data_IF_770125888547
#
_entry.id   IF_770125888547
#
_cell.length_a   1.000
_cell.length_b   1.000
_cell.length_c   1.000
_cell.angle_alpha   90.00
_cell.angle_beta   90.00
_cell.angle_gamma   90.00
#
_symmetry.space_group_name_H-M   'P 1'
#
loop_
_entity.id
_entity.type
_entity.pdbx_description
1 polymer ?
#
# COMPACT_ATOMS: atom_id res chain seq x y z
N UNK A 1 3.44 -11.49 9.87
CA UNK A 1 4.04 -12.31 9.05
C UNK A 1 4.86 -12.23 7.95
N UNK A 2 6.09 -12.55 7.38
CA UNK A 2 6.68 -11.98 5.75
C UNK A 2 5.61 -12.24 4.58
N UNK A 3 5.40 -11.43 4.09
CA UNK A 3 4.70 -11.24 2.91
C UNK A 3 5.08 -12.56 1.61
N UNK A 4 6.68 -12.50 1.92
CA UNK A 4 7.76 -14.12 1.46
C UNK A 4 7.99 -14.35 2.39
N UNK A 5 7.70 -15.85 2.46
CA UNK A 5 8.46 -16.76 3.31
C UNK A 5 9.84 -16.69 2.54
N UNK A 6 10.63 -16.38 3.32
CA UNK A 6 11.82 -17.00 3.29
C UNK A 6 12.48 -18.32 4.24
N UNK A 7 12.56 -19.14 3.56
CA UNK A 7 12.70 -20.19 4.84
C UNK A 7 14.35 -20.36 4.98
N UNK A 8 15.44 -19.75 4.60
CA UNK A 8 16.78 -19.57 4.67
C UNK A 8 17.01 -18.04 4.87
N UNK A 9 17.33 -17.51 6.68
CA UNK A 9 17.77 -16.54 6.87
C UNK A 9 17.48 -16.25 8.24
N UNK A 10 17.83 -14.61 8.59
CA UNK A 10 17.63 -14.39 9.91
C UNK A 10 16.02 -14.14 10.20
N UNK A 11 15.85 -14.37 11.23
CA UNK A 11 14.01 -14.41 11.86
C UNK A 11 13.99 -12.80 11.64
N UNK A 12 12.58 -12.73 10.98
CA UNK A 12 11.46 -11.67 11.84
C UNK A 12 11.87 -10.34 10.80
N UNK A 13 10.72 -9.72 10.85
CA UNK A 13 10.72 -8.22 10.46
C UNK A 13 11.28 -7.37 11.93
N UNK A 14 12.62 -7.29 11.82
CA UNK A 14 13.68 -6.50 12.97
C UNK A 14 13.10 -5.21 13.34
N UNK A 15 12.58 -4.34 12.95
CA UNK A 15 12.05 -3.13 12.96
C UNK A 15 10.31 -3.31 12.85
N UNK A 16 9.85 -2.44 13.46
CA UNK A 16 8.51 -1.62 13.55
C UNK A 16 7.68 -1.44 11.82
N UNK A 17 8.86 -0.41 11.36
CA UNK A 17 9.03 -0.19 10.37
C UNK A 17 8.83 -0.89 9.06
N UNK A 18 9.49 -2.35 9.08
CA UNK A 18 9.69 -3.25 7.95
C UNK A 18 8.05 -3.99 8.11
N UNK A 19 7.47 -4.00 9.52
CA UNK A 19 6.52 -4.92 9.32
C UNK A 19 5.19 -4.36 9.01
N UNK A 20 4.96 -2.68 9.13
CA UNK A 20 4.14 -1.82 8.57
C UNK A 20 4.74 -2.21 7.16
N UNK A 21 5.92 -1.51 6.84
CA UNK A 21 6.06 -1.89 5.04
C UNK A 21 5.11 -2.92 4.43
N UNK A 22 5.83 -4.03 4.56
CA UNK A 22 4.79 -5.80 4.49
C UNK A 22 3.69 -5.44 4.80
N UNK A 23 2.97 -4.86 5.80
CA UNK A 23 1.50 -5.31 6.11
C UNK A 23 0.25 -4.38 5.04
N UNK A 24 1.18 -2.81 4.56
CA UNK A 24 1.10 -1.96 3.40
C UNK A 24 1.25 -2.65 2.21
N UNK A 25 2.66 -3.23 1.90
CA UNK A 25 2.59 -3.94 0.60
C UNK A 25 1.81 -4.89 0.75
N UNK A 26 1.02 -6.10 1.67
CA UNK A 26 0.18 -6.95 1.73
C UNK A 26 -1.05 -6.85 0.84
N UNK A 27 -1.91 -4.96 1.74
CA UNK A 27 -3.07 -4.51 1.35
C UNK A 27 -3.00 -4.37 -0.22
N UNK A 28 -1.99 -3.46 -0.70
CA UNK A 28 -1.69 -2.71 -1.88
C UNK A 28 -2.00 -3.43 -3.28
N UNK A 29 -1.40 -5.10 -2.77
CA UNK A 29 -1.46 -6.07 -3.77
C UNK A 29 -2.77 -7.27 -3.22
N UNK A 30 -3.22 -7.31 -2.56
CA UNK A 30 -4.76 -7.85 -2.09
C UNK A 30 -5.70 -7.06 -2.75
N UNK A 31 -6.03 -7.69 -4.08
CA UNK A 31 -7.44 -6.84 -4.68
C UNK A 31 -8.62 -7.86 -3.58
N UNK A 32 -9.32 -6.61 -3.50
CA UNK A 32 -10.47 -7.26 -2.75
C UNK A 32 -11.37 -7.97 -3.06
N UNK A 33 -11.95 -8.80 -1.99
CA UNK A 33 -13.42 -9.93 -2.32
C UNK A 33 -12.27 -11.24 -2.13
N UNK A 34 -10.56 -11.41 -2.36
CA UNK A 34 -9.89 -12.54 -2.31
C UNK A 34 -10.21 -13.39 -0.77
N UNK A 35 -10.35 -12.35 0.78
CA UNK A 35 -10.47 -12.81 1.89
C UNK A 35 -11.56 -12.78 1.76
N UNK A 36 -12.03 -14.57 2.27
CA UNK A 36 -13.36 -14.96 3.04
C UNK A 36 -13.29 -14.71 3.72
N UNK A 37 -12.63 -14.23 4.68
CA UNK A 37 -13.68 -13.80 5.80
C UNK A 37 -13.52 -12.38 6.37
N UNK A 38 -12.84 -11.63 5.18
CA UNK A 38 -12.97 -9.82 5.08
C UNK A 38 -13.17 -9.66 3.84
N UNK A 39 -13.90 -9.65 3.04
CA UNK A 39 -14.11 -9.16 1.87
C UNK A 39 -13.71 -7.80 1.39
N UNK A 40 -14.23 -7.35 2.25
CA UNK A 40 -13.49 -5.64 2.40
C UNK A 40 -12.25 -5.44 2.16
N UNK A 41 -11.12 -6.59 2.72
CA UNK A 41 -10.00 -5.97 2.61
C UNK A 41 -9.12 -6.59 1.39
N UNK A 42 -8.26 -4.76 1.43
CA UNK A 42 -7.50 -5.21 0.02
C UNK A 42 -7.77 -3.91 -0.67
N UNK A 43 -7.11 -3.66 -1.57
CA UNK A 43 -7.02 -1.93 -2.61
C UNK A 43 -7.18 -3.01 -3.89
N UNK A 44 -8.36 -2.33 -4.43
CA UNK A 44 -8.69 -2.53 -6.09
C UNK A 44 -7.31 -1.97 -6.59
N UNK A 45 -6.23 -1.86 -6.92
CA UNK A 45 -5.51 -1.66 -7.30
C UNK A 45 -5.39 -1.50 -9.28
N UNK A 46 -5.65 -2.84 -9.41
CA UNK A 46 -5.32 -3.64 -10.75
C UNK A 46 -6.72 -2.98 -11.40
N UNK A 47 -7.90 -2.73 -10.96
CA UNK A 47 -9.14 -2.10 -12.03
C UNK A 47 -8.74 -1.53 -12.50
N UNK A 48 -7.42 0.07 -11.69
CA UNK A 48 -7.57 1.37 -11.93
C UNK A 48 -6.37 1.52 -13.00
N UNK A 49 -5.46 0.51 -13.81
CA UNK A 49 -4.86 0.38 -14.71
C UNK A 49 -5.81 0.66 -16.04
N UNK A 50 -6.63 0.23 -16.54
CA UNK A 50 -7.46 0.25 -17.40
C UNK A 50 -8.35 1.72 -17.21
N UNK A 51 -8.33 2.41 -16.28
CA UNK A 51 -9.11 3.21 -15.94
C UNK A 51 -8.17 4.65 -16.39
N UNK A 52 -8.90 5.68 -17.18
CA UNK A 52 -8.92 6.67 -17.29
C UNK A 52 -8.13 7.68 -16.27
N UNK A 53 -7.38 8.55 -16.42
CA UNK A 53 -6.45 9.31 -15.42
C UNK A 53 -7.33 9.91 -14.17
N UNK A 54 -8.55 10.37 -14.63
CA UNK A 54 -9.55 11.02 -13.92
C UNK A 54 -9.89 10.47 -12.41
N UNK A 55 -10.16 8.96 -13.02
CA UNK A 55 -10.38 8.07 -11.91
C UNK A 55 -9.51 8.01 -11.16
N UNK A 56 -7.89 7.89 -11.53
CA UNK A 56 -7.06 7.73 -10.26
C UNK A 56 -7.11 8.46 -8.88
N UNK A 57 -7.84 9.59 -9.20
CA UNK A 57 -8.34 10.53 -7.74
C UNK A 57 -9.47 9.61 -6.66
N UNK A 58 -10.12 8.53 -7.19
CA UNK A 58 -10.70 7.61 -6.62
C UNK A 58 -9.96 6.40 -5.94
N UNK A 59 -8.85 5.82 -6.76
CA UNK A 59 -7.76 4.66 -6.27
C UNK A 59 -7.23 5.95 -4.83
N UNK A 60 -7.20 6.82 -5.03
CA UNK A 60 -6.03 7.94 -3.73
C UNK A 60 -7.33 7.29 -2.82
N UNK A 61 -8.46 7.51 -2.65
CA UNK A 61 -9.38 8.11 -1.62
C UNK A 61 -9.59 6.16 -1.51
N UNK A 62 -9.54 5.39 -1.96
CA UNK A 62 -9.91 4.27 -1.73
C UNK A 62 -8.93 3.76 -1.08
N UNK A 63 -7.55 3.68 -1.55
CA UNK A 63 -6.31 3.07 -0.55
C UNK A 63 -6.02 4.18 0.61
N UNK A 64 -6.34 5.54 0.74
CA UNK A 64 -6.37 6.07 2.28
C UNK A 64 -7.43 5.82 2.90
N UNK A 65 -8.67 5.10 2.71
CA UNK A 65 -9.49 4.36 3.29
C UNK A 65 -9.18 3.46 3.53
N UNK A 66 -8.61 2.51 3.28
CA UNK A 66 -8.11 1.11 3.39
C UNK A 66 -7.31 1.00 4.24
N UNK A 67 -6.23 1.95 4.29
CA UNK A 67 -5.35 2.12 5.43
C UNK A 67 -5.28 2.92 6.38
N UNK A 68 -6.54 3.31 6.35
CA UNK A 68 -6.90 4.29 7.90
C UNK A 68 -7.58 3.09 8.49
N UNK A 69 -8.36 1.73 7.85
CA UNK A 69 -8.79 0.87 8.59
C UNK A 69 -8.25 -0.52 8.89
N UNK A 70 -7.25 -0.63 7.95
CA UNK A 70 -6.69 -1.73 8.56
C UNK A 70 -5.36 -1.39 8.85
N UNK A 71 -4.59 -0.37 8.85
CA UNK A 71 -3.45 -0.15 9.35
C UNK A 71 -3.23 1.48 10.05
N UNK A 72 -4.21 1.54 11.52
CA UNK A 72 -3.98 2.43 12.72
C UNK A 72 -2.80 2.77 13.45
N UNK A 73 -1.92 2.05 13.00
CA UNK A 73 -0.30 2.77 13.29
C UNK A 73 0.12 3.51 12.79
N UNK A 74 -0.12 3.61 11.27
CA UNK A 74 -0.20 4.88 10.60
C UNK A 74 -1.24 6.28 10.40
N UNK A 75 -0.31 6.95 10.31
CA UNK A 75 -1.57 8.22 10.05
C UNK A 75 -0.43 8.66 8.82
N UNK A 76 -1.11 8.51 7.79
CA UNK A 76 -0.75 8.71 6.05
C UNK A 76 -1.09 10.33 6.24
N UNK A 77 -0.12 10.99 5.37
CA UNK A 77 0.29 12.57 5.47
C UNK A 77 -0.18 12.82 3.81
N UNK A 78 0.57 11.82 3.35
CA UNK A 78 0.16 12.37 1.72
C UNK A 78 0.07 11.77 1.11
N UNK A 79 -0.60 11.12 -0.32
CA UNK A 79 -0.26 10.19 -1.30
C UNK A 79 -0.68 10.98 -2.67
N UNK A 80 0.24 9.86 -3.63
CA UNK A 80 0.80 10.60 -5.14
C UNK A 80 0.66 10.06 -5.85
N UNK A 81 -0.04 9.91 -6.90
CA UNK A 81 0.13 9.06 -7.79
C UNK A 81 0.99 9.70 -9.22
N UNK A 82 2.51 8.82 -9.41
CA UNK A 82 3.15 9.62 -9.89
C UNK A 82 2.63 8.49 -11.21
N UNK A 83 2.19 9.00 -12.55
CA UNK A 83 2.60 8.64 -14.23
C UNK A 83 3.75 8.44 -14.41
N UNK A 84 5.02 7.22 -13.75
CA UNK A 84 6.33 7.37 -14.30
C UNK A 84 5.80 6.92 -15.71
N UNK A 85 6.15 7.35 -17.26
CA UNK A 85 6.25 6.78 -18.28
C UNK A 85 4.71 6.74 -18.66
N UNK A 86 3.77 7.78 -18.88
CA UNK A 86 2.86 7.13 -19.49
C UNK A 86 2.70 6.32 -21.04
N UNK A 87 4.07 6.42 -21.66
CA UNK A 87 3.98 5.62 -22.71
C UNK A 87 4.50 3.81 -22.85
N UNK A 88 4.53 3.66 -21.21
CA UNK A 88 4.60 2.22 -20.60
C UNK A 88 3.62 2.10 -19.99
N UNK A 89 2.49 2.44 -19.79
CA UNK A 89 1.72 1.93 -18.73
C UNK A 89 1.58 1.78 -17.62
N UNK A 90 2.41 2.47 -16.97
CA UNK A 90 2.89 2.13 -15.77
C UNK A 90 2.86 3.61 -14.40
N UNK A 91 2.18 3.13 -13.48
CA UNK A 91 1.76 4.33 -12.44
C UNK A 91 2.60 3.58 -11.29
N UNK A 92 3.16 4.61 -10.93
CA UNK A 92 4.08 4.50 -8.91
C UNK A 92 3.45 5.49 -8.26
N UNK A 93 2.48 4.33 -7.43
CA UNK A 93 2.14 5.37 -5.91
C UNK A 93 3.38 5.90 -4.98
N UNK A 94 3.44 7.03 -4.56
CA UNK A 94 4.10 7.51 -3.77
C UNK A 94 3.20 8.03 -2.19
N UNK A 95 3.91 6.83 -1.58
CA UNK A 95 2.68 7.24 0.02
C UNK A 95 3.77 7.74 0.81
N UNK A 96 3.54 9.07 1.70
CA UNK A 96 4.25 9.88 2.91
C UNK A 96 3.56 9.43 3.97
N UNK A 97 4.02 8.66 5.22
CA UNK A 97 3.61 8.60 6.21
C UNK A 97 4.01 8.72 7.22
N UNK A 98 3.37 8.58 8.67
CA UNK A 98 4.11 9.23 9.99
C UNK A 98 3.74 7.52 10.81
N UNK A 99 5.38 7.26 11.81
CA UNK A 99 4.79 6.31 12.18
C UNK A 99 4.10 6.85 13.91
N UNK A 100 2.83 6.38 13.90
CA UNK A 100 2.56 6.87 15.75
C UNK A 100 3.42 6.93 17.10
N UNK A 101 4.09 5.66 17.06
CA UNK A 101 4.64 5.08 18.15
C UNK A 101 5.81 6.30 17.75
N UNK A 102 6.82 6.04 16.85
CA UNK A 102 7.98 6.85 16.74
C UNK A 102 7.89 8.52 15.98
N UNK A 103 7.28 8.87 15.83
CA UNK A 103 7.10 10.10 15.76
C UNK A 103 7.96 10.09 13.67
N UNK A 104 8.50 9.47 13.30
CA UNK A 104 8.90 9.43 12.56
C UNK A 104 8.49 9.21 11.06
N UNK A 105 8.62 9.92 10.17
CA UNK A 105 8.11 10.12 8.76
C UNK A 105 8.92 9.32 7.72
N UNK A 106 8.24 8.54 7.43
CA UNK A 106 8.48 7.54 5.92
C UNK A 106 8.12 8.44 4.69
N UNK A 107 9.16 8.44 3.68
CA UNK A 107 8.68 8.51 2.18
C UNK A 107 8.81 7.30 1.42
N UNK A 108 7.59 6.51 1.21
CA UNK A 108 8.22 5.16 0.65
C UNK A 108 7.39 5.74 -1.04
N UNK A 109 8.32 4.74 -1.91
CA UNK A 109 7.08 4.74 -3.23
C UNK A 109 7.31 3.32 -3.72
N UNK A 110 6.59 2.87 -4.20
CA UNK A 110 5.76 1.59 -4.56
C UNK A 110 5.14 1.79 -5.75
N UNK A 111 6.02 0.70 -6.33
CA UNK A 111 5.79 0.60 -7.86
C UNK A 111 4.80 -0.13 -8.03
N UNK A 112 3.58 0.13 -9.00
CA UNK A 112 2.83 -1.30 -9.47
C UNK A 112 2.75 -1.43 -10.83
#
# INVERSE_FOLDING_TARGET
>A
MKYAIRLDGEGRCQTLKEDVLQSLKVLLHTPKGTRIYDPEYGCDAMSYVDRPQWEMSKLMVDITRQVKKYEPRIEMSQIFVVASEMALGQFSIRATFTLLETGEQFREISLL
#
